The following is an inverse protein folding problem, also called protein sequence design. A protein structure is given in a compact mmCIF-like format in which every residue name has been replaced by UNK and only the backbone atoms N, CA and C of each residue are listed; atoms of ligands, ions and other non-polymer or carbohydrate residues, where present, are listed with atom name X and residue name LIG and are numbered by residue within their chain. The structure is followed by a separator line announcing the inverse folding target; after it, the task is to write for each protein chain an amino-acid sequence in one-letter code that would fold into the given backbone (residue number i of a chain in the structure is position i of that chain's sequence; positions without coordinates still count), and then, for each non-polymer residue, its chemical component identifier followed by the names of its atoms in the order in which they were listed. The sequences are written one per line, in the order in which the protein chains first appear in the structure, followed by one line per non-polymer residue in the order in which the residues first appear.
data_IF_368953281554
#
_entry.id   IF_368953281554
#
_cell.length_a   1.000
_cell.length_b   1.000
_cell.length_c   1.000
_cell.angle_alpha   90.00
_cell.angle_beta   90.00
_cell.angle_gamma   90.00
#
_symmetry.space_group_name_H-M   'P 1'
#
loop_
_entity.id
_entity.type
_entity.pdbx_description
1 polymer ?
2 non-polymer ?
3 water ?
#
# COMPACT_ATOMS: atom_id res chain seq x y z
N UNK A 5 -6.56 -30.85 -17.02
CA UNK A 5 -7.06 -30.12 -15.82
C UNK A 5 -5.99 -30.18 -14.72
N UNK A 6 -5.02 -29.26 -14.81
CA UNK A 6 -3.92 -29.17 -13.85
C UNK A 6 -4.45 -28.59 -12.52
N UNK A 7 -4.16 -29.27 -11.42
CA UNK A 7 -4.45 -28.68 -10.11
C UNK A 7 -3.45 -29.13 -9.07
N UNK A 8 -3.39 -28.39 -7.97
CA UNK A 8 -2.37 -28.67 -6.97
C UNK A 8 -2.73 -28.03 -5.65
N UNK A 9 -1.97 -28.36 -4.61
CA UNK A 9 -2.17 -27.73 -3.33
C UNK A 9 -1.25 -26.53 -3.16
N UNK A 10 -1.83 -25.43 -2.69
CA UNK A 10 -1.07 -24.23 -2.33
C UNK A 10 -1.08 -24.06 -0.82
N UNK A 11 0.09 -23.87 -0.24
CA UNK A 11 0.17 -23.43 1.16
C UNK A 11 0.27 -21.92 1.17
N UNK A 12 -0.68 -21.28 1.88
CA UNK A 12 -0.67 -19.83 2.01
C UNK A 12 0.39 -19.41 3.06
N UNK A 13 1.18 -18.40 2.72
CA UNK A 13 2.14 -17.83 3.67
C UNK A 13 1.64 -16.51 4.18
N UNK A 14 1.06 -15.73 3.28
CA UNK A 14 0.70 -14.36 3.59
C UNK A 14 -0.74 -14.08 3.13
N UNK A 15 -1.61 -13.77 4.08
CA UNK A 15 -2.97 -13.41 3.70
C UNK A 15 -3.04 -12.07 2.99
N UNK A 16 -3.99 -11.94 2.06
CA UNK A 16 -4.28 -10.68 1.37
C UNK A 16 -4.49 -9.57 2.39
N UNK A 17 -3.91 -8.40 2.12
CA UNK A 17 -4.16 -7.22 2.96
C UNK A 17 -3.12 -7.07 4.06
N UNK A 18 -2.20 -8.01 4.18
CA UNK A 18 -1.17 -8.00 5.24
C UNK A 18 0.03 -7.14 4.84
N UNK A 19 0.64 -6.48 5.83
CA UNK A 19 1.95 -5.77 5.61
C UNK A 19 3.11 -6.61 6.27
N UNK A 20 2.78 -7.65 7.04
CA UNK A 20 3.79 -8.56 7.57
C UNK A 20 4.10 -9.60 6.50
N UNK A 21 5.37 -9.71 6.13
CA UNK A 21 5.80 -10.70 5.14
C UNK A 21 6.24 -11.98 5.83
N UNK A 22 5.36 -12.97 5.91
CA UNK A 22 5.68 -14.24 6.51
C UNK A 22 6.28 -15.17 5.47
N UNK A 23 7.09 -16.14 5.89
CA UNK A 23 7.58 -17.17 4.96
C UNK A 23 7.62 -18.52 5.66
N UNK A 24 7.40 -19.60 4.93
CA UNK A 24 7.55 -20.93 5.54
C UNK A 24 9.02 -21.35 5.41
N UNK A 25 9.62 -21.75 6.52
CA UNK A 25 10.92 -22.42 6.46
C UNK A 25 10.70 -23.85 5.92
N UNK A 26 11.17 -24.10 4.71
CA UNK A 26 10.89 -25.39 4.06
C UNK A 26 11.63 -26.58 4.63
N UNK A 27 12.65 -26.33 5.44
CA UNK A 27 13.38 -27.40 6.13
C UNK A 27 12.75 -27.79 7.47
N UNK A 28 11.94 -26.91 8.06
CA UNK A 28 11.27 -27.23 9.33
C UNK A 28 9.75 -27.25 9.23
N UNK A 29 9.21 -26.45 8.32
CA UNK A 29 7.76 -26.26 8.21
C UNK A 29 7.25 -25.12 9.07
N UNK A 30 8.11 -24.53 9.89
CA UNK A 30 7.73 -23.35 10.69
C UNK A 30 7.39 -22.12 9.86
N UNK A 31 6.45 -21.32 10.36
CA UNK A 31 6.14 -20.04 9.74
C UNK A 31 6.97 -18.97 10.45
N UNK A 32 7.74 -18.20 9.68
CA UNK A 32 8.60 -17.15 10.24
C UNK A 32 8.19 -15.78 9.72
N UNK A 33 8.39 -14.76 10.55
CA UNK A 33 8.29 -13.40 10.04
C UNK A 33 9.60 -13.09 9.30
N UNK A 34 9.50 -12.82 7.99
CA UNK A 34 10.66 -12.36 7.22
C UNK A 34 10.91 -10.93 7.64
N UNK A 35 9.95 -10.06 7.33
CA UNK A 35 9.99 -8.65 7.71
C UNK A 35 8.62 -7.95 7.60
N UNK A 36 8.50 -6.81 8.24
CA UNK A 36 7.36 -5.93 8.04
C UNK A 36 7.78 -5.05 6.86
N UNK A 37 6.89 -4.87 5.88
CA UNK A 37 7.25 -4.09 4.70
C UNK A 37 7.66 -2.66 5.04
N UNK A 38 8.61 -2.13 4.27
CA UNK A 38 9.10 -0.77 4.51
C UNK A 38 8.27 0.25 3.73
N UNK A 39 7.36 -0.26 2.89
CA UNK A 39 6.48 0.59 2.08
C UNK A 39 5.03 0.49 2.58
N UNK A 40 4.23 1.55 2.35
CA UNK A 40 2.84 1.56 2.85
C UNK A 40 1.95 0.73 1.88
N UNK A 41 2.26 -0.56 1.72
CA UNK A 41 1.58 -1.39 0.75
C UNK A 41 1.12 -2.64 1.46
N UNK A 42 0.18 -3.35 0.84
CA UNK A 42 -0.38 -4.57 1.43
C UNK A 42 -0.52 -5.65 0.34
N UNK A 43 -0.24 -6.91 0.70
CA UNK A 43 -0.30 -7.98 -0.29
C UNK A 43 -1.66 -7.99 -1.02
N UNK A 44 -1.59 -8.01 -2.35
CA UNK A 44 -2.80 -7.80 -3.16
C UNK A 44 -3.64 -9.08 -3.29
N UNK A 45 -3.04 -10.23 -3.01
CA UNK A 45 -3.74 -11.51 -3.03
C UNK A 45 -3.21 -12.31 -1.89
N UNK A 46 -3.89 -13.40 -1.54
CA UNK A 46 -3.24 -14.41 -0.74
C UNK A 46 -2.02 -14.96 -1.48
N UNK A 47 -0.95 -15.18 -0.73
CA UNK A 47 0.37 -15.45 -1.32
C UNK A 47 1.00 -16.67 -0.66
N UNK A 48 1.56 -17.58 -1.45
CA UNK A 48 2.24 -18.71 -0.86
C UNK A 48 3.01 -19.48 -1.89
N UNK A 49 2.95 -20.80 -1.77
CA UNK A 49 3.77 -21.64 -2.65
C UNK A 49 3.04 -22.93 -2.97
N UNK A 50 3.44 -23.55 -4.08
CA UNK A 50 2.83 -24.81 -4.51
C UNK A 50 3.58 -25.98 -3.88
N UNK A 51 2.84 -26.81 -3.12
CA UNK A 51 3.44 -27.98 -2.47
C UNK A 51 4.02 -28.97 -3.52
N UNK A 52 5.18 -29.57 -3.22
CA UNK A 52 5.80 -30.59 -4.08
C UNK A 52 6.27 -30.04 -5.44
N UNK A 53 6.75 -28.79 -5.42
CA UNK A 53 7.40 -28.21 -6.58
C UNK A 53 8.73 -27.69 -6.13
N UNK A 54 9.60 -27.47 -7.12
CA UNK A 54 10.91 -26.91 -6.91
C UNK A 54 11.24 -26.00 -8.08
N UNK A 55 11.37 -24.70 -7.79
CA UNK A 55 11.67 -23.71 -8.82
C UNK A 55 13.10 -23.80 -9.29
N UNK A 56 13.47 -22.88 -10.18
CA UNK A 56 14.83 -22.80 -10.69
C UNK A 56 15.84 -22.44 -9.59
N UNK A 57 15.36 -21.78 -8.53
CA UNK A 57 16.25 -21.28 -7.47
C UNK A 57 16.30 -22.13 -6.18
N UNK A 58 15.67 -23.30 -6.20
CA UNK A 58 15.71 -24.20 -5.04
C UNK A 58 14.56 -24.13 -4.04
N UNK A 59 13.69 -23.11 -4.17
CA UNK A 59 12.47 -22.98 -3.35
C UNK A 59 11.25 -23.50 -4.11
N UNK A 60 10.18 -23.89 -3.40
CA UNK A 60 8.96 -24.22 -4.17
C UNK A 60 8.47 -23.02 -5.01
N UNK A 61 7.71 -23.32 -6.06
CA UNK A 61 7.17 -22.32 -6.96
C UNK A 61 6.13 -21.46 -6.25
N UNK A 62 6.26 -20.13 -6.33
CA UNK A 62 5.33 -19.23 -5.63
C UNK A 62 3.99 -19.22 -6.32
N UNK A 63 2.94 -18.91 -5.55
CA UNK A 63 1.58 -18.92 -6.04
C UNK A 63 0.84 -17.72 -5.46
N UNK A 64 0.00 -17.12 -6.30
CA UNK A 64 -0.94 -16.09 -5.88
C UNK A 64 -2.34 -16.65 -6.04
N UNK A 65 -3.15 -16.60 -4.99
CA UNK A 65 -4.48 -17.24 -5.06
C UNK A 65 -5.56 -16.17 -4.93
N UNK A 66 -6.41 -16.06 -5.95
CA UNK A 66 -7.59 -15.19 -5.90
C UNK A 66 -8.69 -15.84 -5.06
N UNK A 67 -9.14 -15.13 -4.03
CA UNK A 67 -10.13 -15.66 -3.05
C UNK A 67 -11.05 -14.53 -2.59
N UNK A 68 -12.31 -14.86 -2.17
CA UNK A 68 -13.23 -13.84 -1.70
C UNK A 68 -12.81 -13.28 -0.34
N UNK A 69 -12.14 -14.08 0.46
CA UNK A 69 -11.67 -13.61 1.76
C UNK A 69 -10.33 -14.24 2.09
N UNK A 70 -9.46 -13.50 2.79
CA UNK A 70 -8.11 -14.02 3.06
C UNK A 70 -8.10 -15.20 4.00
N UNK A 71 -7.03 -15.98 3.92
CA UNK A 71 -6.88 -17.17 4.76
C UNK A 71 -5.95 -16.89 5.95
N UNK A 72 -5.38 -17.92 6.54
CA UNK A 72 -4.41 -17.77 7.63
C UNK A 72 -3.09 -18.37 7.13
N UNK A 73 -1.93 -17.90 7.64
CA UNK A 73 -0.67 -18.55 7.26
C UNK A 73 -0.65 -20.03 7.59
N UNK A 74 -0.14 -20.85 6.65
CA UNK A 74 -0.07 -22.31 6.83
C UNK A 74 -1.24 -23.11 6.25
N UNK A 75 -2.32 -22.42 5.91
CA UNK A 75 -3.52 -23.07 5.36
C UNK A 75 -3.28 -23.56 3.92
N UNK A 76 -3.74 -24.78 3.65
CA UNK A 76 -3.73 -25.42 2.34
C UNK A 76 -5.00 -25.10 1.56
N UNK A 77 -4.86 -24.79 0.28
CA UNK A 77 -6.02 -24.57 -0.60
C UNK A 77 -5.76 -25.27 -1.96
N UNK A 78 -6.70 -26.10 -2.39
CA UNK A 78 -6.56 -26.77 -3.68
C UNK A 78 -6.93 -25.74 -4.75
N UNK A 79 -6.04 -25.57 -5.72
CA UNK A 79 -6.16 -24.48 -6.69
C UNK A 79 -5.78 -24.90 -8.10
N UNK A 80 -6.15 -24.07 -9.08
CA UNK A 80 -5.79 -24.39 -10.50
C UNK A 80 -5.20 -23.13 -11.11
N UNK A 81 -4.21 -23.30 -12.02
CA UNK A 81 -3.53 -22.14 -12.59
C UNK A 81 -4.33 -21.42 -13.68
N UNK A 82 -4.28 -20.09 -13.71
CA UNK A 82 -4.91 -19.33 -14.80
C UNK A 82 -3.90 -18.45 -15.53
N UNK A 83 -2.70 -18.33 -14.97
CA UNK A 83 -1.69 -17.46 -15.61
C UNK A 83 -0.48 -17.40 -14.69
N UNK A 84 0.51 -16.58 -15.06
CA UNK A 84 1.74 -16.48 -14.29
C UNK A 84 2.34 -15.08 -14.38
N UNK A 85 2.72 -14.55 -13.22
CA UNK A 85 3.38 -13.28 -13.12
C UNK A 85 4.88 -13.57 -13.18
N UNK A 86 5.63 -12.77 -13.94
CA UNK A 86 7.08 -13.00 -14.01
C UNK A 86 7.76 -11.70 -13.70
N UNK A 87 8.89 -11.76 -13.00
CA UNK A 87 9.61 -10.52 -12.70
C UNK A 87 11.11 -10.76 -12.67
N UNK A 88 11.86 -9.67 -12.72
CA UNK A 88 13.33 -9.75 -12.60
C UNK A 88 13.70 -8.73 -11.52
N UNK A 89 14.37 -9.22 -10.48
CA UNK A 89 14.82 -8.35 -9.41
C UNK A 89 16.30 -8.59 -9.11
N UNK A 90 16.73 -8.21 -7.90
CA UNK A 90 18.14 -8.35 -7.50
C UNK A 90 18.66 -9.80 -7.46
N UNK A 91 17.75 -10.75 -7.29
CA UNK A 91 18.11 -12.18 -7.30
C UNK A 91 17.96 -12.80 -8.67
N UNK A 92 17.55 -12.02 -9.66
CA UNK A 92 17.28 -12.57 -11.00
C UNK A 92 15.79 -12.85 -11.22
N UNK A 93 15.49 -13.92 -11.95
CA UNK A 93 14.13 -14.21 -12.34
C UNK A 93 13.25 -14.73 -11.22
N UNK A 94 11.97 -14.41 -11.28
CA UNK A 94 11.05 -14.94 -10.31
C UNK A 94 9.70 -15.12 -11.01
N UNK A 95 9.03 -16.25 -10.76
CA UNK A 95 7.70 -16.50 -11.33
C UNK A 95 6.73 -16.74 -10.19
N UNK A 96 5.49 -16.26 -10.34
CA UNK A 96 4.45 -16.53 -9.36
C UNK A 96 3.21 -16.97 -10.10
N UNK A 97 2.77 -18.21 -9.86
CA UNK A 97 1.59 -18.73 -10.56
C UNK A 97 0.28 -18.15 -10.00
N UNK A 98 -0.57 -17.60 -10.89
CA UNK A 98 -1.86 -17.00 -10.48
C UNK A 98 -2.90 -18.12 -10.53
N UNK A 99 -3.65 -18.27 -9.43
CA UNK A 99 -4.51 -19.46 -9.25
C UNK A 99 -5.88 -19.07 -8.72
N UNK A 100 -6.86 -19.97 -8.92
CA UNK A 100 -8.21 -19.82 -8.36
C UNK A 100 -8.56 -21.16 -7.71
N UNK A 101 -9.46 -21.13 -6.73
CA UNK A 101 -9.80 -22.38 -6.02
C UNK A 101 -10.48 -23.33 -7.00
N UNK A 102 -10.20 -24.62 -6.89
CA UNK A 102 -10.85 -25.62 -7.74
C UNK A 102 -12.24 -25.97 -7.22
N UNK A 103 -13.04 -26.55 -8.12
CA UNK A 103 -14.37 -27.08 -7.81
C UNK A 103 -15.20 -26.07 -7.04
N UNK A 104 -15.22 -24.85 -7.56
CA UNK A 104 -15.99 -23.78 -6.98
C UNK A 104 -16.55 -23.01 -8.17
N UNK A 105 -17.85 -23.19 -8.40
CA UNK A 105 -18.56 -22.64 -9.56
C UNK A 105 -18.42 -21.15 -9.67
N UNK A 106 -18.14 -20.49 -8.55
CA UNK A 106 -17.97 -19.05 -8.56
C UNK A 106 -16.72 -18.59 -9.33
N UNK A 107 -15.82 -19.52 -9.63
CA UNK A 107 -14.60 -19.23 -10.38
C UNK A 107 -14.56 -19.92 -11.72
N UNK A 108 -15.63 -20.63 -12.08
CA UNK A 108 -15.63 -21.44 -13.30
C UNK A 108 -15.51 -20.63 -14.58
N UNK A 109 -15.97 -19.39 -14.55
CA UNK A 109 -15.78 -18.48 -15.67
C UNK A 109 -14.35 -18.01 -15.89
N UNK A 110 -13.46 -18.23 -14.92
CA UNK A 110 -12.07 -17.81 -15.08
C UNK A 110 -11.23 -18.99 -15.55
N UNK A 111 -10.98 -19.02 -16.85
CA UNK A 111 -10.24 -20.12 -17.47
C UNK A 111 -8.78 -19.76 -17.71
N UNK A 112 -8.52 -18.48 -17.98
CA UNK A 112 -7.18 -18.05 -18.29
C UNK A 112 -6.99 -16.58 -18.00
N UNK A 113 -5.81 -16.08 -18.34
CA UNK A 113 -5.36 -14.73 -17.95
C UNK A 113 -6.27 -13.61 -18.48
N UNK A 114 -6.79 -13.79 -19.71
CA UNK A 114 -7.74 -12.86 -20.32
C UNK A 114 -9.04 -12.70 -19.50
N UNK A 115 -9.34 -13.67 -18.64
CA UNK A 115 -10.56 -13.62 -17.84
C UNK A 115 -10.39 -12.84 -16.51
N UNK A 116 -9.17 -12.47 -16.19
CA UNK A 116 -8.93 -11.73 -14.95
C UNK A 116 -8.94 -10.24 -15.29
N UNK A 117 -9.73 -9.44 -14.56
CA UNK A 117 -9.82 -8.01 -14.94
C UNK A 117 -8.45 -7.34 -14.97
N UNK A 118 -8.22 -6.49 -15.96
CA UNK A 118 -6.95 -5.80 -16.13
C UNK A 118 -6.60 -4.99 -14.89
N UNK A 119 -7.59 -4.33 -14.30
CA UNK A 119 -7.30 -3.53 -13.11
C UNK A 119 -6.71 -4.35 -11.95
N UNK A 120 -7.11 -5.62 -11.84
CA UNK A 120 -6.63 -6.53 -10.83
C UNK A 120 -5.21 -7.02 -11.13
N UNK A 121 -4.97 -7.43 -12.39
CA UNK A 121 -3.60 -7.73 -12.81
C UNK A 121 -2.65 -6.53 -12.62
N UNK A 122 -3.11 -5.33 -12.95
CA UNK A 122 -2.26 -4.14 -12.81
C UNK A 122 -1.91 -3.84 -11.35
N UNK A 123 -2.89 -4.00 -10.46
CA UNK A 123 -2.67 -3.85 -9.00
C UNK A 123 -1.67 -4.86 -8.45
N UNK A 124 -1.77 -6.12 -8.86
CA UNK A 124 -0.83 -7.14 -8.43
C UNK A 124 0.56 -6.81 -8.92
N UNK A 125 0.66 -6.46 -10.21
CA UNK A 125 1.96 -6.02 -10.75
C UNK A 125 2.55 -4.83 -9.96
N UNK A 126 1.72 -3.83 -9.67
CA UNK A 126 2.19 -2.64 -8.99
C UNK A 126 2.78 -2.98 -7.64
N UNK A 127 2.10 -3.89 -6.92
CA UNK A 127 2.63 -4.33 -5.63
C UNK A 127 4.05 -4.90 -5.79
N UNK A 128 4.22 -5.88 -6.68
CA UNK A 128 5.55 -6.52 -6.78
C UNK A 128 6.63 -5.60 -7.32
N UNK A 129 6.25 -4.67 -8.19
CA UNK A 129 7.19 -3.67 -8.70
C UNK A 129 7.68 -2.69 -7.60
N UNK A 130 6.82 -2.35 -6.64
CA UNK A 130 7.14 -1.26 -5.69
C UNK A 130 7.35 -1.64 -4.25
N UNK A 131 7.00 -2.87 -3.86
CA UNK A 131 6.91 -3.15 -2.40
C UNK A 131 8.28 -3.08 -1.71
N UNK A 132 9.36 -3.31 -2.48
CA UNK A 132 10.74 -3.22 -2.00
C UNK A 132 11.48 -1.91 -2.33
N UNK A 133 10.75 -0.89 -2.79
CA UNK A 133 11.36 0.39 -3.19
C UNK A 133 12.22 1.04 -2.13
N UNK A 134 11.90 0.80 -0.87
CA UNK A 134 12.61 1.49 0.20
C UNK A 134 13.68 0.57 0.83
N UNK A 135 14.03 -0.52 0.14
CA UNK A 135 15.09 -1.40 0.64
C UNK A 135 16.36 -1.26 -0.17
N UNK A 136 17.44 -0.68 0.44
CA UNK A 136 18.70 -0.57 -0.28
C UNK A 136 19.12 -1.91 -0.91
N UNK A 137 19.56 -1.83 -2.15
CA UNK A 137 20.08 -2.99 -2.84
C UNK A 137 19.05 -3.88 -3.48
N UNK A 138 17.76 -3.56 -3.28
CA UNK A 138 16.68 -4.33 -3.87
C UNK A 138 16.07 -3.51 -4.99
N UNK A 139 15.57 -4.18 -6.02
CA UNK A 139 15.00 -3.46 -7.15
C UNK A 139 14.15 -4.42 -7.97
N UNK A 140 13.25 -3.88 -8.81
CA UNK A 140 12.58 -4.71 -9.84
C UNK A 140 12.79 -4.07 -11.21
N UNK A 141 13.39 -4.81 -12.14
CA UNK A 141 13.77 -4.25 -13.45
C UNK A 141 12.72 -4.54 -14.55
N UNK A 142 11.90 -5.56 -14.37
CA UNK A 142 10.90 -5.91 -15.39
C UNK A 142 9.87 -6.81 -14.73
N UNK A 143 8.65 -6.77 -15.24
CA UNK A 143 7.54 -7.53 -14.68
C UNK A 143 6.51 -7.66 -15.78
N UNK A 144 5.94 -8.86 -15.93
CA UNK A 144 4.93 -9.07 -16.98
C UNK A 144 4.00 -10.24 -16.63
N UNK A 145 3.00 -10.47 -17.47
CA UNK A 145 2.05 -11.60 -17.30
C UNK A 145 2.11 -12.50 -18.49
N UNK A 146 2.01 -13.81 -18.23
CA UNK A 146 1.86 -14.82 -19.30
C UNK A 146 0.64 -15.68 -18.97
N UNK A 147 0.20 -16.44 -19.95
CA UNK A 147 -1.10 -17.11 -19.85
C UNK A 147 -1.03 -18.46 -19.19
N UNK A 148 -2.18 -19.13 -19.16
CA UNK A 148 -2.30 -20.41 -18.52
C UNK A 148 -1.42 -21.51 -19.07
N UNK A 149 -1.30 -21.61 -20.40
CA UNK A 149 -0.39 -22.58 -21.00
C UNK A 149 1.04 -22.48 -20.46
N UNK A 150 1.57 -21.25 -20.42
CA UNK A 150 2.92 -20.97 -19.89
C UNK A 150 3.04 -21.30 -18.39
N UNK A 151 2.00 -20.92 -17.64
CA UNK A 151 1.93 -21.28 -16.22
C UNK A 151 1.99 -22.80 -16.00
N UNK A 152 1.20 -23.56 -16.77
CA UNK A 152 1.18 -25.03 -16.58
C UNK A 152 2.53 -25.63 -16.97
N UNK A 153 3.17 -25.06 -17.99
CA UNK A 153 4.49 -25.55 -18.44
C UNK A 153 5.50 -25.34 -17.31
N UNK A 154 5.45 -24.18 -16.64
CA UNK A 154 6.34 -23.91 -15.52
C UNK A 154 6.05 -24.81 -14.30
N UNK A 155 4.77 -25.07 -14.03
CA UNK A 155 4.38 -25.99 -12.95
C UNK A 155 4.95 -27.38 -13.22
N UNK A 156 4.77 -27.86 -14.45
CA UNK A 156 5.31 -29.15 -14.86
C UNK A 156 6.83 -29.21 -14.73
N UNK A 157 7.54 -28.18 -15.16
CA UNK A 157 9.02 -28.17 -14.99
C UNK A 157 9.39 -28.24 -13.51
N UNK A 158 8.66 -27.49 -12.68
CA UNK A 158 8.91 -27.45 -11.24
C UNK A 158 8.60 -28.76 -10.52
N UNK A 159 7.60 -29.49 -11.03
CA UNK A 159 7.20 -30.75 -10.41
C UNK A 159 8.26 -31.82 -10.70
N UNK A 160 8.75 -31.83 -11.93
CA UNK A 160 9.79 -32.78 -12.33
C UNK A 160 11.11 -32.47 -11.62
N UNK A 161 11.40 -31.17 -11.49
CA UNK A 161 12.59 -30.68 -10.79
C UNK A 161 12.55 -31.10 -9.32
N UNK A 162 11.35 -31.09 -8.72
CA UNK A 162 11.12 -31.65 -7.39
C UNK A 162 11.42 -33.15 -7.34
N UNK A 163 10.88 -33.90 -8.30
CA UNK A 163 11.12 -35.36 -8.36
C UNK A 163 12.60 -35.74 -8.52
N UNK A 164 13.31 -35.01 -9.38
CA UNK A 164 14.73 -35.25 -9.65
C UNK A 164 15.64 -34.86 -8.49
N UNK B 5 3.12 28.35 21.06
CA UNK B 5 2.99 27.03 20.38
C UNK B 5 1.74 27.00 19.49
N UNK B 6 1.94 26.84 18.19
CA UNK B 6 0.83 26.77 17.23
C UNK B 6 0.11 25.45 17.46
N UNK B 7 -1.22 25.52 17.59
CA UNK B 7 -2.05 24.31 17.59
C UNK B 7 -3.40 24.58 16.94
N UNK B 8 -4.10 23.51 16.52
CA UNK B 8 -5.33 23.66 15.74
C UNK B 8 -6.12 22.35 15.76
N UNK B 9 -7.36 22.40 15.27
CA UNK B 9 -8.17 21.19 15.18
C UNK B 9 -8.03 20.54 13.80
N UNK B 10 -7.81 19.23 13.79
CA UNK B 10 -7.77 18.48 12.54
C UNK B 10 -9.04 17.61 12.53
N UNK B 11 -9.79 17.64 11.44
CA UNK B 11 -10.83 16.64 11.23
C UNK B 11 -10.26 15.51 10.41
N UNK B 12 -10.33 14.29 10.94
CA UNK B 12 -9.85 13.12 10.22
C UNK B 12 -10.87 12.72 9.14
N UNK B 13 -10.37 12.46 7.93
CA UNK B 13 -11.20 11.92 6.87
C UNK B 13 -10.91 10.44 6.66
N UNK B 14 -9.62 10.10 6.67
CA UNK B 14 -9.23 8.74 6.36
C UNK B 14 -8.35 8.13 7.46
N UNK B 15 -8.83 7.06 8.12
CA UNK B 15 -7.99 6.41 9.11
C UNK B 15 -6.76 5.72 8.48
N UNK B 16 -5.64 5.71 9.20
CA UNK B 16 -4.44 4.95 8.80
C UNK B 16 -4.83 3.52 8.45
N UNK B 17 -4.28 2.98 7.37
CA UNK B 17 -4.49 1.57 7.08
C UNK B 17 -5.63 1.39 6.08
N UNK B 18 -6.38 2.43 5.77
CA UNK B 18 -7.56 2.32 4.86
C UNK B 18 -7.16 2.43 3.40
N UNK B 19 -8.00 1.85 2.54
CA UNK B 19 -7.81 1.96 1.07
C UNK B 19 -9.04 2.71 0.48
N UNK B 20 -10.06 2.97 1.30
CA UNK B 20 -11.17 3.84 0.90
C UNK B 20 -10.80 5.30 1.13
N UNK B 21 -10.88 6.07 0.06
CA UNK B 21 -10.56 7.50 0.13
C UNK B 21 -11.81 8.30 0.41
N UNK B 22 -12.06 8.59 1.68
CA UNK B 22 -13.19 9.39 2.09
C UNK B 22 -12.83 10.87 2.00
N UNK B 23 -13.83 11.72 1.81
CA UNK B 23 -13.63 13.16 1.83
C UNK B 23 -14.79 13.86 2.46
N UNK B 24 -14.54 14.89 3.25
CA UNK B 24 -15.64 15.69 3.75
C UNK B 24 -16.02 16.70 2.68
N UNK B 25 -17.32 16.74 2.35
CA UNK B 25 -17.90 17.81 1.54
C UNK B 25 -17.97 19.04 2.44
N UNK B 26 -17.14 20.03 2.15
CA UNK B 26 -17.06 21.20 3.01
C UNK B 26 -18.29 22.10 2.96
N UNK B 27 -19.12 21.94 1.93
CA UNK B 27 -20.36 22.72 1.88
C UNK B 27 -21.41 22.14 2.83
N UNK B 28 -21.46 20.82 2.93
CA UNK B 28 -22.54 20.15 3.67
C UNK B 28 -22.13 19.52 4.99
N UNK B 29 -20.84 19.20 5.14
CA UNK B 29 -20.37 18.53 6.35
C UNK B 29 -20.43 17.01 6.22
N UNK B 30 -21.06 16.52 5.15
CA UNK B 30 -21.18 15.06 4.91
C UNK B 30 -19.83 14.38 4.59
N UNK B 31 -19.66 13.14 5.04
CA UNK B 31 -18.49 12.35 4.65
C UNK B 31 -18.92 11.55 3.42
N UNK B 32 -18.13 11.66 2.35
CA UNK B 32 -18.40 10.98 1.10
C UNK B 32 -17.27 9.99 0.75
N UNK B 33 -17.61 8.91 0.06
CA UNK B 33 -16.56 8.09 -0.55
C UNK B 33 -16.10 8.79 -1.83
N UNK B 34 -14.82 9.15 -1.94
CA UNK B 34 -14.30 9.65 -3.21
C UNK B 34 -14.13 8.44 -4.13
N UNK B 35 -13.29 7.50 -3.69
CA UNK B 35 -13.00 6.28 -4.45
C UNK B 35 -12.21 5.29 -3.64
N UNK B 36 -12.24 4.03 -4.05
CA UNK B 36 -11.33 3.03 -3.46
C UNK B 36 -10.03 3.10 -4.27
N UNK B 37 -8.87 3.14 -3.60
CA UNK B 37 -7.63 3.26 -4.35
C UNK B 37 -7.44 2.17 -5.42
N UNK B 38 -6.81 2.52 -6.54
CA UNK B 38 -6.57 1.56 -7.60
C UNK B 38 -5.26 0.81 -7.39
N UNK B 39 -4.46 1.29 -6.44
CA UNK B 39 -3.16 0.65 -6.11
C UNK B 39 -3.30 -0.16 -4.79
N UNK B 40 -2.45 -1.19 -4.60
CA UNK B 40 -2.43 -2.02 -3.37
C UNK B 40 -1.67 -1.29 -2.24
N UNK B 41 -2.17 -0.12 -1.85
CA UNK B 41 -1.50 0.74 -0.86
C UNK B 41 -2.53 1.12 0.16
N UNK B 42 -2.08 1.59 1.31
CA UNK B 42 -3.03 1.99 2.33
C UNK B 42 -2.52 3.27 2.98
N UNK B 43 -3.42 4.14 3.42
CA UNK B 43 -2.94 5.43 3.97
C UNK B 43 -1.96 5.23 5.12
N UNK B 44 -0.83 5.95 5.08
CA UNK B 44 0.28 5.65 5.99
C UNK B 44 0.09 6.30 7.39
N UNK B 45 -0.79 7.30 7.45
CA UNK B 45 -1.15 7.98 8.69
C UNK B 45 -2.63 8.27 8.62
N UNK B 46 -3.24 8.59 9.76
CA UNK B 46 -4.52 9.30 9.71
C UNK B 46 -4.42 10.59 8.89
N UNK B 47 -5.45 10.84 8.09
CA UNK B 47 -5.39 11.85 7.06
C UNK B 47 -6.66 12.69 7.09
N UNK B 48 -6.47 13.99 7.00
CA UNK B 48 -7.63 14.88 6.98
C UNK B 48 -7.26 16.33 6.70
N UNK B 49 -7.90 17.24 7.41
CA UNK B 49 -7.68 18.66 7.11
C UNK B 49 -7.76 19.51 8.37
N UNK B 50 -7.18 20.71 8.26
CA UNK B 50 -7.21 21.68 9.36
C UNK B 50 -8.46 22.53 9.26
N UNK B 51 -9.28 22.48 10.32
CA UNK B 51 -10.48 23.30 10.40
C UNK B 51 -10.09 24.78 10.33
N UNK B 52 -10.93 25.59 9.69
CA UNK B 52 -10.73 27.05 9.64
C UNK B 52 -9.48 27.46 8.88
N UNK B 53 -9.15 26.72 7.83
CA UNK B 53 -8.06 27.08 6.93
C UNK B 53 -8.56 27.03 5.51
N UNK B 54 -7.85 27.73 4.64
CA UNK B 54 -8.11 27.71 3.24
C UNK B 54 -6.78 27.73 2.49
N UNK B 55 -6.53 26.67 1.72
CA UNK B 55 -5.35 26.60 0.86
C UNK B 55 -5.52 27.43 -0.40
N UNK B 56 -4.46 27.51 -1.20
CA UNK B 56 -4.50 28.29 -2.44
C UNK B 56 -5.53 27.74 -3.43
N UNK B 57 -5.79 26.43 -3.34
CA UNK B 57 -6.70 25.74 -4.26
C UNK B 57 -8.19 25.75 -3.84
N UNK B 58 -8.53 26.48 -2.78
CA UNK B 58 -9.94 26.57 -2.32
C UNK B 58 -10.41 25.62 -1.24
N UNK B 59 -9.66 24.55 -0.95
CA UNK B 59 -10.00 23.58 0.11
C UNK B 59 -9.17 23.85 1.37
N UNK B 60 -9.63 23.38 2.55
CA UNK B 60 -8.77 23.56 3.72
C UNK B 60 -7.42 22.86 3.55
N UNK B 61 -6.43 23.28 4.34
CA UNK B 61 -5.10 22.72 4.30
C UNK B 61 -5.11 21.26 4.78
N UNK B 62 -4.49 20.36 4.02
CA UNK B 62 -4.51 18.93 4.40
C UNK B 62 -3.59 18.71 5.61
N UNK B 63 -3.90 17.69 6.41
CA UNK B 63 -3.11 17.35 7.59
C UNK B 63 -2.90 15.85 7.64
N UNK B 64 -1.72 15.46 8.10
CA UNK B 64 -1.40 14.05 8.38
C UNK B 64 -1.15 14.01 9.87
N UNK B 65 -1.83 13.13 10.61
CA UNK B 65 -1.65 13.09 12.08
C UNK B 65 -1.03 11.77 12.51
N UNK B 66 0.13 11.82 13.17
CA UNK B 66 0.75 10.62 13.74
C UNK B 66 0.03 10.22 15.03
N UNK B 67 -0.40 8.96 15.11
CA UNK B 67 -1.24 8.48 16.23
C UNK B 67 -0.92 7.03 16.50
N UNK B 68 -1.08 6.59 17.78
CA UNK B 68 -0.83 5.17 18.09
C UNK B 68 -1.84 4.24 17.45
N UNK B 69 -3.09 4.69 17.26
CA UNK B 69 -4.12 3.88 16.65
C UNK B 69 -5.04 4.74 15.81
N UNK B 70 -5.56 4.21 14.68
CA UNK B 70 -6.42 4.96 13.76
C UNK B 70 -7.72 5.46 14.40
N UNK B 71 -8.24 6.57 13.89
CA UNK B 71 -9.51 7.11 14.36
C UNK B 71 -10.63 6.73 13.39
N UNK B 72 -11.74 7.45 13.42
CA UNK B 72 -12.89 7.19 12.54
C UNK B 72 -13.04 8.45 11.70
N UNK B 73 -13.61 8.35 10.47
CA UNK B 73 -13.88 9.57 9.66
C UNK B 73 -14.76 10.54 10.43
N UNK B 74 -14.44 11.84 10.38
CA UNK B 74 -15.24 12.85 11.06
C UNK B 74 -14.76 13.27 12.44
N UNK B 75 -13.84 12.51 13.02
CA UNK B 75 -13.39 12.79 14.39
C UNK B 75 -12.42 13.96 14.37
N UNK B 76 -12.59 14.87 15.35
CA UNK B 76 -11.68 15.99 15.64
C UNK B 76 -10.52 15.60 16.55
N UNK B 77 -9.29 16.01 16.21
CA UNK B 77 -8.14 15.85 17.11
C UNK B 77 -7.39 17.17 17.20
N UNK B 78 -7.14 17.62 18.43
CA UNK B 78 -6.34 18.85 18.60
C UNK B 78 -4.86 18.51 18.39
N UNK B 79 -4.21 19.22 17.48
CA UNK B 79 -2.87 18.83 17.04
C UNK B 79 -1.91 20.01 16.86
N UNK B 80 -0.62 19.69 16.75
CA UNK B 80 0.41 20.73 16.55
C UNK B 80 1.32 20.31 15.40
N UNK B 81 1.80 21.30 14.63
CA UNK B 81 2.55 20.97 13.41
C UNK B 81 4.02 20.65 13.72
N UNK B 82 4.59 19.66 13.04
CA UNK B 82 6.03 19.33 13.19
C UNK B 82 6.78 19.45 11.84
N UNK B 83 6.05 19.53 10.75
CA UNK B 83 6.68 19.66 9.42
C UNK B 83 5.62 19.63 8.35
N UNK B 84 6.02 19.51 7.08
CA UNK B 84 5.06 19.60 5.96
C UNK B 84 5.61 18.84 4.78
N UNK B 85 4.74 17.99 4.22
CA UNK B 85 5.03 17.30 2.97
C UNK B 85 4.57 18.19 1.82
N UNK B 86 5.44 18.41 0.84
CA UNK B 86 5.07 19.24 -0.30
C UNK B 86 5.16 18.38 -1.56
N UNK B 87 4.17 18.50 -2.44
CA UNK B 87 4.24 17.78 -3.71
C UNK B 87 3.66 18.59 -4.84
N UNK B 88 4.03 18.20 -6.06
CA UNK B 88 3.50 18.82 -7.26
C UNK B 88 2.86 17.71 -8.09
N UNK B 89 1.55 17.80 -8.33
CA UNK B 89 0.79 16.82 -9.14
C UNK B 89 0.00 17.47 -10.28
N UNK B 90 -1.03 16.79 -10.78
CA UNK B 90 -1.78 17.24 -11.97
C UNK B 90 -2.59 18.53 -11.74
N UNK B 91 -2.87 18.83 -10.47
CA UNK B 91 -3.53 20.09 -10.12
C UNK B 91 -2.52 21.08 -9.56
N UNK B 92 -1.23 20.87 -9.84
CA UNK B 92 -0.18 21.75 -9.33
C UNK B 92 0.30 21.38 -7.93
N UNK B 93 0.68 22.39 -7.15
CA UNK B 93 1.20 22.19 -5.78
C UNK B 93 0.19 21.67 -4.76
N UNK B 94 0.67 20.88 -3.82
CA UNK B 94 -0.20 20.35 -2.79
C UNK B 94 0.67 20.16 -1.54
N UNK B 95 0.21 20.72 -0.42
CA UNK B 95 0.95 20.59 0.81
C UNK B 95 0.10 19.88 1.86
N UNK B 96 0.76 19.08 2.71
CA UNK B 96 0.07 18.35 3.76
C UNK B 96 0.85 18.54 5.05
N UNK B 97 0.23 19.16 6.05
CA UNK B 97 0.93 19.46 7.28
C UNK B 97 1.02 18.20 8.18
N UNK B 98 2.24 17.85 8.62
CA UNK B 98 2.44 16.67 9.49
C UNK B 98 2.31 17.14 10.93
N UNK B 99 1.50 16.43 11.73
CA UNK B 99 1.07 16.90 13.06
C UNK B 99 1.16 15.78 14.07
N UNK B 100 1.21 16.14 15.35
CA UNK B 100 1.11 15.19 16.44
C UNK B 100 0.05 15.74 17.40
N UNK B 101 -0.59 14.87 18.19
CA UNK B 101 -1.62 15.38 19.12
C UNK B 101 -0.98 16.24 20.21
N UNK B 102 -1.68 17.30 20.60
CA UNK B 102 -1.20 18.16 21.69
C UNK B 102 -1.49 17.54 23.03
N UNK B 103 -0.83 18.04 24.07
CA UNK B 103 -1.12 17.71 25.47
C UNK B 103 -0.98 16.22 25.73
N UNK B 104 0.04 15.64 25.12
CA UNK B 104 0.29 14.22 25.27
C UNK B 104 1.79 14.09 25.36
N UNK B 105 2.29 13.81 26.56
CA UNK B 105 3.71 13.66 26.83
C UNK B 105 4.39 12.61 25.97
N UNK B 106 3.63 11.66 25.42
CA UNK B 106 4.22 10.62 24.56
C UNK B 106 4.77 11.14 23.22
N UNK B 107 4.36 12.36 22.87
CA UNK B 107 4.80 13.03 21.64
C UNK B 107 5.65 14.23 21.93
N UNK B 108 5.91 14.51 23.21
CA UNK B 108 6.67 15.70 23.64
C UNK B 108 8.05 15.81 23.05
N UNK B 109 8.68 14.68 22.79
CA UNK B 109 10.03 14.67 22.24
C UNK B 109 10.09 14.95 20.73
N UNK B 110 8.93 15.06 20.06
CA UNK B 110 8.90 15.39 18.63
C UNK B 110 8.54 16.87 18.53
N UNK B 111 9.56 17.71 18.34
CA UNK B 111 9.34 19.14 18.17
C UNK B 111 9.37 19.62 16.74
N UNK B 112 10.01 18.86 15.86
CA UNK B 112 10.16 19.25 14.48
C UNK B 112 10.44 18.06 13.61
N UNK B 113 10.50 18.31 12.30
CA UNK B 113 10.64 17.23 11.29
C UNK B 113 11.91 16.40 11.52
N UNK B 114 12.95 17.03 12.08
CA UNK B 114 14.26 16.38 12.31
C UNK B 114 14.13 15.25 13.37
N UNK B 115 13.08 15.34 14.19
CA UNK B 115 12.81 14.38 15.25
C UNK B 115 12.03 13.14 14.78
N UNK B 116 11.46 13.20 13.57
CA UNK B 116 10.61 12.11 13.08
C UNK B 116 11.52 11.12 12.36
N UNK B 117 11.46 9.83 12.72
CA UNK B 117 12.32 8.83 12.07
C UNK B 117 12.21 8.86 10.54
N UNK B 118 13.35 8.80 9.86
CA UNK B 118 13.41 8.94 8.42
C UNK B 118 12.58 7.85 7.73
N UNK B 119 12.60 6.63 8.26
CA UNK B 119 11.86 5.55 7.60
C UNK B 119 10.36 5.86 7.56
N UNK B 120 9.87 6.63 8.53
CA UNK B 120 8.46 6.99 8.58
C UNK B 120 8.11 8.07 7.55
N UNK B 121 8.98 9.09 7.48
CA UNK B 121 8.86 10.12 6.43
C UNK B 121 8.96 9.49 5.03
N UNK B 122 9.90 8.56 4.85
CA UNK B 122 10.06 7.91 3.53
C UNK B 122 8.82 7.09 3.14
N UNK B 123 8.22 6.39 4.11
CA UNK B 123 6.98 5.62 3.85
C UNK B 123 5.83 6.53 3.46
N UNK B 124 5.68 7.64 4.18
CA UNK B 124 4.62 8.59 3.86
C UNK B 124 4.84 9.21 2.47
N UNK B 125 6.09 9.59 2.17
CA UNK B 125 6.44 10.08 0.82
C UNK B 125 6.09 9.04 -0.28
N UNK B 126 6.48 7.79 -0.05
CA UNK B 126 6.26 6.73 -1.04
C UNK B 126 4.79 6.61 -1.34
N UNK B 127 3.95 6.63 -0.29
CA UNK B 127 2.49 6.57 -0.49
C UNK B 127 2.02 7.68 -1.45
N UNK B 128 2.37 8.93 -1.16
CA UNK B 128 1.81 10.01 -1.98
C UNK B 128 2.40 10.07 -3.39
N UNK B 129 3.62 9.58 -3.54
CA UNK B 129 4.28 9.50 -4.86
C UNK B 129 3.61 8.45 -5.72
N UNK B 130 3.13 7.36 -5.11
CA UNK B 130 2.65 6.20 -5.89
C UNK B 130 1.18 5.88 -5.86
N UNK B 131 0.44 6.42 -4.92
CA UNK B 131 -0.93 5.90 -4.70
C UNK B 131 -1.88 6.10 -5.90
N UNK B 132 -1.57 7.10 -6.76
CA UNK B 132 -2.36 7.34 -7.99
C UNK B 132 -1.66 6.84 -9.28
N UNK B 133 -0.70 5.95 -9.14
CA UNK B 133 0.06 5.44 -10.29
C UNK B 133 -0.82 4.79 -11.35
N UNK B 134 -1.93 4.20 -10.95
CA UNK B 134 -2.76 3.49 -11.94
C UNK B 134 -3.97 4.32 -12.38
N UNK B 135 -3.97 5.61 -12.04
CA UNK B 135 -5.09 6.48 -12.42
C UNK B 135 -4.65 7.29 -13.62
N UNK B 136 -5.31 7.11 -14.79
CA UNK B 136 -4.81 7.78 -15.98
C UNK B 136 -4.85 9.30 -15.81
N UNK B 137 -3.84 9.99 -16.32
CA UNK B 137 -3.82 11.44 -16.32
C UNK B 137 -3.54 12.04 -14.95
N UNK B 138 -3.10 11.20 -14.03
CA UNK B 138 -2.64 11.66 -12.73
C UNK B 138 -1.14 11.38 -12.67
N UNK B 139 -0.40 12.26 -12.01
CA UNK B 139 1.06 12.15 -11.94
C UNK B 139 1.61 12.91 -10.74
N UNK B 140 2.90 12.69 -10.43
CA UNK B 140 3.61 13.46 -9.41
C UNK B 140 4.98 13.89 -9.94
N UNK B 141 5.22 15.20 -10.00
CA UNK B 141 6.46 15.72 -10.58
C UNK B 141 7.55 15.95 -9.52
N UNK B 142 7.13 16.18 -8.28
CA UNK B 142 8.04 16.55 -7.20
C UNK B 142 7.40 16.21 -5.87
N UNK B 143 8.24 15.88 -4.89
CA UNK B 143 7.77 15.62 -3.53
C UNK B 143 8.92 15.75 -2.56
N UNK B 144 8.72 16.50 -1.47
CA UNK B 144 9.77 16.67 -0.45
C UNK B 144 9.17 17.06 0.92
N UNK B 145 10.03 17.19 1.92
CA UNK B 145 9.67 17.53 3.28
C UNK B 145 10.31 18.83 3.67
N UNK B 146 9.55 19.67 4.38
CA UNK B 146 10.10 20.87 5.02
C UNK B 146 9.71 20.81 6.50
N UNK B 147 10.29 21.71 7.27
CA UNK B 147 10.24 21.61 8.70
C UNK B 147 9.14 22.41 9.32
N UNK B 148 9.21 22.47 10.64
CA UNK B 148 8.12 23.07 11.38
C UNK B 148 7.92 24.55 11.09
N UNK B 149 9.02 25.31 10.97
CA UNK B 149 8.87 26.75 10.68
C UNK B 149 8.05 26.98 9.39
N UNK B 150 8.40 26.20 8.37
CA UNK B 150 7.71 26.38 7.08
C UNK B 150 6.28 25.86 7.13
N UNK B 151 6.02 24.78 7.86
CA UNK B 151 4.66 24.31 8.11
C UNK B 151 3.81 25.40 8.79
N UNK B 152 4.37 26.04 9.81
CA UNK B 152 3.65 27.08 10.56
C UNK B 152 3.37 28.31 9.68
N UNK B 153 4.30 28.63 8.77
CA UNK B 153 4.12 29.76 7.85
C UNK B 153 2.95 29.50 6.90
N UNK B 154 2.84 28.26 6.43
CA UNK B 154 1.77 27.85 5.53
C UNK B 154 0.43 27.80 6.26
N UNK B 155 0.45 27.27 7.49
CA UNK B 155 -0.74 27.29 8.34
C UNK B 155 -1.21 28.73 8.52
N UNK B 156 -0.27 29.63 8.79
CA UNK B 156 -0.65 31.03 9.00
C UNK B 156 -1.26 31.68 7.73
N UNK B 157 -0.63 31.44 6.58
CA UNK B 157 -1.18 31.91 5.30
C UNK B 157 -2.60 31.39 5.05
N UNK B 158 -2.84 30.12 5.38
CA UNK B 158 -4.15 29.51 5.16
C UNK B 158 -5.21 30.00 6.12
N UNK B 159 -4.78 30.30 7.36
CA UNK B 159 -5.65 30.94 8.35
C UNK B 159 -6.05 32.34 7.83
N UNK B 160 -5.07 33.04 7.27
CA UNK B 160 -5.27 34.39 6.70
C UNK B 160 -6.21 34.33 5.48
N UNK B 161 -5.99 33.37 4.58
CA UNK B 161 -6.88 33.18 3.44
C UNK B 161 -8.29 32.82 3.87
N UNK B 162 -8.42 31.96 4.89
CA UNK B 162 -9.74 31.64 5.46
C UNK B 162 -10.47 32.91 5.89
N UNK B 163 -9.80 33.73 6.70
CA UNK B 163 -10.39 35.00 7.17
C UNK B 163 -10.73 36.00 6.08
N UNK B 164 -9.90 36.08 5.04
CA UNK B 164 -10.15 36.98 3.90
C UNK B 164 -11.31 36.50 3.03
N UNK B 165 -11.50 35.19 2.91
CA UNK B 165 -12.62 34.62 2.14
C UNK B 165 -13.99 34.86 2.76
N UNK B 166 -14.00 35.43 3.96
CA UNK B 166 -15.24 35.71 4.68
C UNK B 166 -15.11 35.38 6.15
X LIG C 1 10.62 -17.32 -4.30
X LIG C 1 10.21 -15.95 -4.15
X LIG C 1 10.94 -17.52 -5.77
X LIG C 1 10.51 -18.81 -6.22
X LIG D 1 -4.89 -17.65 -21.69
X LIG D 1 -4.40 -17.95 -20.40
X LIG D 1 -5.60 -16.32 -21.66
X LIG D 1 -6.94 -16.52 -21.20
X LIG E 1 -6.03 19.17 -0.91
X LIG E 1 -5.63 17.84 -1.25
X LIG E 1 -4.92 20.15 -1.24
X LIG E 1 -5.20 21.36 -0.53
#
# INVERSE_FOLDING_TARGET
GPGSMVQFDVTIEIPKGQRNKYEVDHKTGRVRLDRYLYTPMAYPTDYGFIEDTLGEDGDPLDALVLLPEPLFPGVLVEARPVGMFRMVDEHGGDDKVLCVPVNDHRWDHIHGIIDVPTFELDAIKHFFVHYKDLEPGKFVKAADWVGRDEAEAEVQRSVERFKAGGH
GPGSMVQFDVTIEIPKGQRNKYEVDHKTGRVRLDRYLYTPMAYPTDYGFIEDTLGEDGDPLDALVLLPEPLFPGVLVEARPVGMFRMVDEHGGDDKVLCVPVNDHRWDHIHGIIDVPTFELDAIKHFFVHYKDLEPGKFVKAADWVGRDEAEAEVQRSVERFKAGGH
EDO C1 O1 C2 O2
EDO C1 O1 C2 O2
EDO C1 O1 C2 O2
#
